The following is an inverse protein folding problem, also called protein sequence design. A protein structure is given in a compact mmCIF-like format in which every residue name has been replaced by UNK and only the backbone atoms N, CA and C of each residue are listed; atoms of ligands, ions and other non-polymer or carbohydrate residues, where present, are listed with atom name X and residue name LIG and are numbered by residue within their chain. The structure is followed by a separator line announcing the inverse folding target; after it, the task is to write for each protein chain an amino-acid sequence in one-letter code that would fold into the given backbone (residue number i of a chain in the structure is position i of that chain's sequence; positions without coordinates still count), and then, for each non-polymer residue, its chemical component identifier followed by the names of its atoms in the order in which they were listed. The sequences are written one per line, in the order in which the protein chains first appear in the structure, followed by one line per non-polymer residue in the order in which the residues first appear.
data_IF_270885150925
#
_entry.id   IF_270885150925
#
_cell.length_a   1.000
_cell.length_b   1.000
_cell.length_c   1.000
_cell.angle_alpha   90.00
_cell.angle_beta   90.00
_cell.angle_gamma   90.00
#
_symmetry.space_group_name_H-M   'P 1'
#
loop_
_entity.id
_entity.type
_entity.pdbx_description
1 polymer ?
#
# COMPACT_ATOMS: atom_id res chain seq x y z
N UNK A 1 15.30 14.44 -51.70
CA UNK A 1 16.37 14.86 -50.88
C UNK A 1 16.43 15.76 -49.39
N UNK A 2 17.30 15.04 -48.42
CA UNK A 2 17.83 16.40 -47.67
C UNK A 2 16.50 16.58 -46.49
N UNK A 3 16.82 15.93 -45.40
CA UNK A 3 16.35 16.14 -43.74
C UNK A 3 17.45 17.54 -43.42
N UNK A 4 16.85 18.81 -42.60
CA UNK A 4 17.17 18.53 -40.76
C UNK A 4 16.39 19.25 -40.03
N UNK A 5 16.19 18.78 -38.81
CA UNK A 5 16.57 18.75 -37.61
C UNK A 5 16.12 19.88 -36.77
N UNK A 6 15.61 20.03 -35.55
CA UNK A 6 15.67 20.52 -34.61
C UNK A 6 14.61 21.01 -33.84
N UNK A 7 14.22 21.37 -32.78
CA UNK A 7 13.08 21.86 -31.76
C UNK A 7 13.53 23.45 -31.41
N UNK A 8 12.25 24.27 -30.60
CA UNK A 8 12.64 24.19 -28.71
C UNK A 8 11.50 24.48 -28.23
N UNK A 9 12.32 23.35 -27.31
CA UNK A 9 11.83 24.02 -25.75
C UNK A 9 11.09 25.32 -25.36
N UNK A 10 9.65 25.33 -25.14
CA UNK A 10 8.79 26.09 -24.82
C UNK A 10 8.00 25.84 -23.31
N UNK A 11 8.95 26.12 -22.18
CA UNK A 11 8.03 26.92 -20.74
C UNK A 11 6.65 27.13 -21.04
N UNK A 12 5.99 25.47 -20.02
CA UNK A 12 4.76 25.53 -19.57
C UNK A 12 4.19 26.51 -18.77
N UNK A 13 4.11 28.12 -18.79
CA UNK A 13 4.06 29.47 -17.66
C UNK A 13 2.37 29.42 -17.74
N UNK A 14 2.03 29.15 -16.68
CA UNK A 14 0.71 29.65 -16.24
C UNK A 14 0.33 31.45 -16.74
N UNK A 15 -0.98 31.22 -17.17
CA UNK A 15 -2.28 32.23 -16.48
C UNK A 15 -3.18 31.58 -16.74
N UNK A 16 -4.12 30.64 -15.90
CA UNK A 16 -4.70 31.93 -15.00
C UNK A 16 -5.67 32.59 -15.51
N UNK A 17 -6.70 32.54 -15.51
CA UNK A 17 -8.01 32.64 -15.95
C UNK A 17 -9.42 31.79 -15.93
N UNK A 18 -9.58 30.85 -14.54
CA UNK A 18 -11.00 31.46 -14.24
C UNK A 18 -11.99 30.73 -13.90
N UNK A 19 -12.70 29.50 -13.11
CA UNK A 19 -12.87 30.00 -11.57
C UNK A 19 -12.75 28.66 -11.19
N UNK A 20 -11.53 28.61 -9.73
CA UNK A 20 -11.79 28.41 -8.74
C UNK A 20 -13.68 28.13 -8.39
N UNK A 21 -13.40 26.93 -7.96
CA UNK A 21 -13.46 26.63 -5.84
C UNK A 21 -14.54 25.58 -6.05
N UNK A 22 -13.81 24.74 -4.79
CA UNK A 22 -13.49 24.45 -4.00
C UNK A 22 -12.87 22.98 -3.37
N UNK A 23 -12.00 22.62 -3.24
CA UNK A 23 -11.80 21.59 -2.27
C UNK A 23 -12.30 22.40 -1.19
N UNK A 24 -13.61 21.47 -0.28
CA UNK A 24 -13.46 21.49 1.33
C UNK A 24 -14.65 19.74 0.77
N UNK A 25 -14.05 19.06 1.35
CA UNK A 25 -14.27 18.68 2.64
C UNK A 25 -15.79 17.71 2.57
N UNK A 26 -15.92 16.16 3.20
CA UNK A 26 -17.09 15.21 3.51
C UNK A 26 -17.54 14.84 2.26
N UNK A 27 -17.16 13.74 2.01
CA UNK A 27 -18.37 12.27 2.03
C UNK A 27 -17.41 11.12 1.65
N UNK A 28 -16.96 10.75 2.54
CA UNK A 28 -17.72 9.44 2.95
C UNK A 28 -18.09 8.52 2.25
N UNK A 29 -17.31 7.07 1.98
CA UNK A 29 -18.11 5.83 1.71
C UNK A 29 -19.76 5.70 3.17
N UNK A 30 -20.68 4.53 2.54
CA UNK A 30 -21.78 4.15 3.00
C UNK A 30 -22.97 4.94 3.59
N UNK A 31 -24.12 4.69 3.12
CA UNK A 31 -24.42 3.67 3.73
C UNK A 31 -25.90 3.07 2.59
N UNK A 32 -26.28 1.88 2.23
CA UNK A 32 -27.55 1.32 1.83
C UNK A 32 -28.26 2.24 0.63
N UNK A 33 -27.76 1.06 -0.11
CA UNK A 33 -29.20 0.65 -1.29
C UNK A 33 -30.47 0.90 -0.30
N UNK A 34 -31.01 2.40 -0.79
CA UNK A 34 -32.47 2.84 -0.21
C UNK A 34 -33.29 3.27 -1.38
N UNK A 35 -33.11 3.32 -2.52
CA UNK A 35 -33.60 4.00 -3.97
C UNK A 35 -34.39 3.22 -4.76
N UNK A 36 -35.45 2.43 -4.18
CA UNK A 36 -37.01 1.23 -4.87
C UNK A 36 -37.72 1.70 -3.43
N UNK A 37 -38.97 2.60 -3.69
CA UNK A 37 -39.78 2.64 -3.22
C UNK A 37 -40.55 4.02 -3.66
N UNK A 38 -40.79 4.53 -4.42
CA UNK A 38 -41.59 5.55 -4.80
C UNK A 38 -43.11 5.45 -4.18
N UNK A 39 -43.80 6.56 -3.92
CA UNK A 39 -45.33 6.72 -3.45
C UNK A 39 -45.75 6.41 -1.87
N UNK A 40 -45.22 7.72 -0.92
CA UNK A 40 -46.42 7.14 0.24
C UNK A 40 -46.33 8.11 0.78
N UNK A 41 -45.13 9.55 1.15
CA UNK A 41 -44.75 10.21 1.77
C UNK A 41 -45.51 11.65 2.05
N UNK A 42 -46.00 12.02 0.69
CA UNK A 42 -46.79 13.43 1.03
C UNK A 42 -47.79 13.57 2.25
N UNK A 43 -48.03 12.67 3.18
CA UNK A 43 -49.29 12.54 3.71
C UNK A 43 -48.95 12.85 4.85
N UNK A 44 -47.86 12.84 5.57
CA UNK A 44 -47.38 13.39 6.88
C UNK A 44 -46.69 14.62 6.76
N UNK A 45 -46.62 15.48 6.19
CA UNK A 45 -45.89 16.81 5.94
C UNK A 45 -47.66 18.24 6.58
N UNK A 46 -48.29 17.16 6.83
CA UNK A 46 -49.79 17.95 7.47
C UNK A 46 -49.65 18.19 8.49
N UNK A 47 -49.75 17.12 9.36
CA UNK A 47 -49.85 16.93 10.46
C UNK A 47 -48.41 17.88 11.60
N UNK A 48 -47.51 17.95 11.58
CA UNK A 48 -46.71 18.65 12.43
C UNK A 48 -46.63 20.20 12.37
N UNK A 49 -47.26 20.81 11.54
CA UNK A 49 -47.39 22.69 11.86
C UNK A 49 -48.45 23.44 12.75
N UNK A 50 -48.94 21.89 13.83
CA UNK A 50 -49.41 22.03 15.25
C UNK A 50 -49.28 22.51 16.52
N UNK A 51 -47.95 21.70 16.20
CA UNK A 51 -47.46 21.84 17.87
C UNK A 51 -46.35 22.90 17.99
N UNK A 52 -46.53 23.74 18.16
CA UNK A 52 -45.97 25.40 18.28
C UNK A 52 -45.11 25.74 19.65
N UNK A 53 -44.13 26.32 19.57
CA UNK A 53 -43.51 27.10 21.03
C UNK A 53 -42.48 25.85 22.01
N UNK A 54 -41.27 25.47 22.25
CA UNK A 54 -41.12 26.39 23.15
C UNK A 54 -39.53 26.95 22.94
N UNK A 55 -39.58 28.57 22.78
CA UNK A 55 -37.81 28.82 22.79
C UNK A 55 -37.43 28.96 24.19
N UNK A 56 -35.91 29.77 23.95
CA UNK A 56 -34.63 29.64 25.08
C UNK A 56 -33.50 28.21 25.62
N UNK A 57 -32.71 28.02 25.84
CA UNK A 57 -31.79 29.66 26.66
C UNK A 57 -30.34 29.47 25.72
N UNK A 58 -29.59 30.55 25.81
CA UNK A 58 -28.07 31.30 25.66
C UNK A 58 -27.27 30.42 26.54
N UNK A 59 -26.36 30.19 26.21
CA UNK A 59 -25.11 30.16 27.20
C UNK A 59 -23.22 30.01 26.49
N UNK A 60 -22.07 30.45 26.86
CA UNK A 60 -20.84 30.93 26.33
C UNK A 60 -19.87 29.20 26.27
N UNK A 61 -19.01 29.67 25.25
CA UNK A 61 -17.92 28.83 25.16
C UNK A 61 -17.54 28.51 26.23
N UNK A 62 -17.83 27.17 25.64
CA UNK A 62 -16.56 26.43 26.68
C UNK A 62 -15.42 25.91 26.35
N UNK A 63 -14.04 26.33 26.78
CA UNK A 63 -13.12 25.61 26.05
C UNK A 63 -12.66 24.35 26.49
N UNK A 64 -12.27 23.92 25.20
CA UNK A 64 -11.55 22.78 25.02
C UNK A 64 -11.23 22.13 26.41
N UNK A 65 -11.05 20.74 25.90
CA UNK A 65 -9.47 20.18 25.63
C UNK A 65 -9.24 19.22 24.18
N UNK A 66 -8.14 19.69 23.65
CA UNK A 66 -7.65 18.77 22.97
C UNK A 66 -8.09 17.23 22.92
N UNK A 67 -8.95 17.25 22.01
CA UNK A 67 -9.00 15.45 21.69
C UNK A 67 -7.83 14.91 21.41
N UNK A 68 -6.88 14.61 22.11
CA UNK A 68 -5.86 13.61 21.83
C UNK A 68 -5.41 13.24 20.21
N UNK A 69 -4.92 13.95 19.26
CA UNK A 69 -4.56 13.22 18.18
C UNK A 69 -3.84 12.08 19.00
N UNK A 70 -4.65 10.51 18.93
CA UNK A 70 -4.04 9.72 19.24
C UNK A 70 -3.07 9.05 17.80
N UNK A 71 -1.46 9.22 17.84
CA UNK A 71 -0.85 9.48 16.98
C UNK A 71 -1.47 8.81 15.56
N UNK A 72 -1.35 9.85 14.56
CA UNK A 72 -1.45 9.50 13.07
C UNK A 72 -0.49 7.82 12.88
N UNK A 73 -0.71 6.48 13.04
CA UNK A 73 0.06 5.84 12.98
C UNK A 73 0.71 5.58 11.82
N UNK A 74 1.89 5.87 11.66
CA UNK A 74 2.75 5.49 10.35
C UNK A 74 2.39 4.43 10.20
N UNK A 75 1.55 4.18 9.18
CA UNK A 75 0.90 2.58 8.92
C UNK A 75 2.59 2.03 8.65
N UNK A 76 2.12 0.83 9.01
CA UNK A 76 3.30 -0.38 8.82
C UNK A 76 3.55 -0.43 7.42
N UNK A 77 2.97 -0.15 6.29
CA UNK A 77 2.71 -0.37 5.24
C UNK A 77 3.43 0.83 4.71
N UNK A 78 3.97 2.35 4.83
CA UNK A 78 5.02 3.08 4.61
C UNK A 78 6.51 2.20 4.67
N UNK A 79 6.95 1.90 5.03
CA UNK A 79 8.24 1.15 5.78
C UNK A 79 8.33 -0.68 4.55
N UNK A 80 7.34 -0.51 3.86
CA UNK A 80 7.39 -2.17 3.44
C UNK A 80 8.05 -1.36 2.12
N UNK A 81 8.47 -1.69 1.39
CA UNK A 81 9.19 -1.82 -0.21
C UNK A 81 7.61 -2.29 -1.04
N UNK A 82 8.07 -1.94 -2.56
CA UNK A 82 7.06 -2.30 -2.96
C UNK A 82 6.68 -3.95 -3.95
N UNK A 83 7.85 -4.60 -3.27
CA UNK A 83 8.34 -5.89 -3.21
C UNK A 83 7.43 -6.58 -2.20
N UNK A 84 7.52 -5.99 -1.19
CA UNK A 84 6.55 -6.33 0.29
C UNK A 84 5.25 -6.33 0.00
N UNK A 85 4.56 -4.83 -0.89
CA UNK A 85 3.47 -4.87 -0.84
C UNK A 85 2.64 -5.70 -1.85
N UNK A 86 3.24 -6.38 -3.07
CA UNK A 86 2.64 -7.13 -4.32
C UNK A 86 2.99 -8.72 -3.50
N UNK A 87 3.72 -8.80 -2.52
CA UNK A 87 3.88 -10.24 -1.65
C UNK A 87 2.85 -10.54 -1.07
N UNK A 88 2.26 -9.23 -0.23
CA UNK A 88 1.15 -9.33 0.74
C UNK A 88 -0.19 -9.15 -0.03
N UNK A 89 -0.23 -8.79 -1.04
CA UNK A 89 -1.51 -8.52 -1.91
C UNK A 89 -1.47 -10.27 -2.58
N UNK A 90 -0.36 -11.13 -3.09
CA UNK A 90 -0.45 -12.42 -3.65
C UNK A 90 -0.89 -13.11 -2.46
N UNK A 91 -0.08 -13.24 -1.37
CA UNK A 91 -0.35 -14.03 -0.18
C UNK A 91 -1.73 -13.86 0.10
N UNK A 92 -2.74 -12.59 0.46
CA UNK A 92 -3.92 -12.43 0.76
C UNK A 92 -4.77 -13.42 -0.10
N UNK A 93 -4.35 -12.80 -1.80
CA UNK A 93 -5.30 -13.82 -2.46
C UNK A 93 -5.31 -15.06 -2.27
N UNK A 94 -4.16 -16.16 -1.81
CA UNK A 94 -4.14 -16.92 -2.12
C UNK A 94 -4.72 -17.60 -1.08
N UNK A 95 -4.36 -17.46 0.57
CA UNK A 95 -4.88 -18.03 1.64
C UNK A 95 -6.31 -17.36 1.93
N UNK A 96 -7.08 -16.05 1.01
CA UNK A 96 -8.54 -15.84 1.34
C UNK A 96 -8.22 -15.00 2.62
N UNK A 97 -7.33 -14.47 2.86
CA UNK A 97 -7.57 -13.30 3.96
C UNK A 97 -6.80 -11.92 4.04
N UNK A 98 -7.41 -10.89 4.45
CA UNK A 98 -7.19 -9.64 4.67
C UNK A 98 -5.65 -9.23 4.54
N UNK A 99 -4.90 -8.25 3.74
CA UNK A 99 -3.80 -8.10 3.80
C UNK A 99 -3.43 -7.55 5.24
N UNK A 100 -4.16 -6.48 5.52
CA UNK A 100 -3.74 -5.71 7.29
C UNK A 100 -3.33 -7.64 8.38
N UNK A 101 -4.04 -8.66 8.11
CA UNK A 101 -3.67 -10.18 8.66
C UNK A 101 -2.55 -10.76 8.44
N UNK A 102 -1.42 -10.14 7.58
CA UNK A 102 -0.33 -10.80 7.24
C UNK A 102 0.84 -9.44 7.52
N UNK A 103 1.73 -10.23 8.31
CA UNK A 103 2.90 -9.43 8.79
C UNK A 103 3.90 -9.57 7.68
N UNK A 104 5.16 -8.74 7.22
CA UNK A 104 6.19 -8.66 6.90
C UNK A 104 7.07 -8.92 8.01
N UNK A 105 7.30 -10.15 8.46
CA UNK A 105 9.10 -10.62 9.83
C UNK A 105 9.81 -10.26 9.11
N UNK A 106 10.35 -10.75 7.69
CA UNK A 106 11.87 -10.17 7.40
C UNK A 106 11.69 -9.59 5.93
N UNK A 107 12.51 -8.37 5.41
CA UNK A 107 12.64 -8.06 4.08
C UNK A 107 14.10 -7.62 3.95
N UNK A 108 14.89 -8.33 3.56
CA UNK A 108 16.04 -7.99 3.07
C UNK A 108 16.50 -7.98 1.37
N UNK A 109 17.74 -7.25 0.96
CA UNK A 109 17.90 -7.20 -0.52
C UNK A 109 19.35 -8.31 -0.43
N UNK A 110 19.12 -9.40 -1.07
CA UNK A 110 19.86 -10.53 -1.06
C UNK A 110 20.75 -10.60 -2.49
N UNK A 111 21.90 -11.25 -2.63
CA UNK A 111 22.03 -11.94 -4.16
C UNK A 111 22.06 -12.99 -3.67
N UNK A 112 21.25 -14.02 -4.98
CA UNK A 112 21.08 -15.18 -5.15
C UNK A 112 22.34 -15.97 -6.20
N UNK A 113 22.94 -17.25 -5.89
CA UNK A 113 24.25 -18.09 -6.16
C UNK A 113 23.59 -17.80 -7.53
N UNK A 114 21.98 -18.18 -8.12
CA UNK A 114 21.98 -18.42 -9.76
C UNK A 114 20.75 -18.07 -10.01
N UNK A 115 19.97 -18.29 -11.21
CA UNK A 115 19.35 -17.90 -11.45
C UNK A 115 17.96 -18.34 -11.31
N UNK A 116 17.80 -19.56 -10.16
CA UNK A 116 16.51 -19.94 -9.44
C UNK A 116 15.96 -19.44 -8.34
N UNK A 117 17.27 -18.30 -7.90
CA UNK A 117 16.71 -16.94 -7.30
C UNK A 117 16.17 -17.97 -5.83
N UNK A 118 16.74 -18.51 -5.84
CA UNK A 118 16.55 -19.59 -4.02
C UNK A 118 15.69 -20.58 -4.26
N UNK A 119 15.04 -20.64 -4.91
CA UNK A 119 14.03 -21.84 -5.45
C UNK A 119 14.09 -23.04 -6.47
N UNK A 120 14.91 -23.71 -6.46
CA UNK A 120 15.11 -24.38 -7.50
C UNK A 120 14.08 -25.66 -7.65
N UNK A 121 13.63 -25.53 -9.06
CA UNK A 121 12.83 -26.64 -9.60
C UNK A 121 13.61 -28.22 -9.84
N UNK A 122 13.30 -29.07 -9.59
CA UNK A 122 13.42 -30.69 -9.84
C UNK A 122 13.99 -30.81 -11.39
N UNK A 123 15.17 -31.02 -11.69
CA UNK A 123 15.55 -31.19 -13.61
C UNK A 123 15.08 -29.62 -14.62
N UNK A 124 15.27 -28.92 -13.62
CA UNK A 124 15.44 -27.45 -14.07
C UNK A 124 17.35 -27.48 -13.94
N UNK A 125 17.45 -26.84 -15.33
CA UNK A 125 18.93 -26.21 -15.38
C UNK A 125 18.84 -24.68 -15.16
N UNK A 126 19.65 -24.38 -14.16
CA UNK A 126 19.92 -22.42 -14.14
C UNK A 126 20.72 -21.89 -14.05
N UNK A 127 21.20 -20.61 -14.84
CA UNK A 127 22.14 -19.94 -15.09
C UNK A 127 23.13 -19.67 -13.36
N UNK A 128 24.26 -19.81 -13.78
CA UNK A 128 25.24 -20.08 -12.40
C UNK A 128 25.85 -18.34 -12.40
N UNK A 129 24.87 -17.33 -12.14
CA UNK A 129 25.10 -15.99 -12.21
C UNK A 129 24.72 -15.19 -11.25
N UNK A 130 25.11 -14.60 -10.64
CA UNK A 130 24.63 -13.53 -9.02
C UNK A 130 23.38 -12.96 -9.59
N UNK A 131 22.49 -13.08 -8.43
CA UNK A 131 21.29 -12.03 -9.07
C UNK A 131 20.55 -11.03 -8.06
N UNK A 132 20.59 -9.82 -7.93
CA UNK A 132 19.98 -9.04 -6.97
C UNK A 132 19.04 -9.30 -6.96
N UNK A 133 18.53 -9.60 -5.59
CA UNK A 133 16.76 -9.81 -5.45
C UNK A 133 16.84 -9.28 -3.86
N UNK A 134 15.08 -10.02 -3.66
CA UNK A 134 14.98 -9.50 -2.03
C UNK A 134 14.26 -10.96 -1.68
N UNK A 135 14.71 -11.54 -0.45
CA UNK A 135 14.32 -12.30 0.80
C UNK A 135 13.01 -11.51 1.55
N UNK A 136 11.67 -12.17 0.93
CA UNK A 136 10.32 -11.11 2.21
C UNK A 136 9.81 -12.79 2.60
N UNK A 137 9.67 -12.25 4.02
CA UNK A 137 9.11 -13.30 5.28
C UNK A 137 7.99 -12.94 5.64
N UNK A 138 6.52 -13.67 4.58
CA UNK A 138 5.53 -13.01 5.77
C UNK A 138 5.03 -14.01 6.90
N UNK A 139 4.57 -13.29 7.78
CA UNK A 139 3.74 -14.30 8.57
C UNK A 139 1.91 -14.38 8.42
N UNK A 140 1.20 -15.78 8.35
CA UNK A 140 -0.17 -15.27 8.49
C UNK A 140 -0.43 -16.43 8.80
N UNK A 141 -1.85 -16.25 9.68
CA UNK A 141 -2.47 -17.47 10.46
C UNK A 141 -1.09 -18.31 11.20
N UNK A 142 -0.42 -17.77 12.16
CA UNK A 142 0.84 -18.10 12.19
C UNK A 142 2.10 -19.45 11.96
N UNK A 143 1.54 -19.33 10.35
CA UNK A 143 2.65 -20.08 9.40
C UNK A 143 3.12 -19.04 8.53
N UNK A 144 4.80 -19.06 8.40
CA UNK A 144 5.72 -18.27 7.49
C UNK A 144 5.66 -18.41 6.37
N UNK A 145 5.44 -17.51 5.12
CA UNK A 145 5.47 -17.93 3.94
C UNK A 145 7.01 -16.86 3.10
N UNK A 146 7.82 -17.72 2.61
CA UNK A 146 8.77 -17.14 2.04
C UNK A 146 8.79 -16.73 0.69
N UNK A 147 8.61 -15.55 0.41
CA UNK A 147 8.84 -14.52 -0.75
C UNK A 147 9.99 -14.27 -1.72
N UNK A 148 10.49 -14.80 -2.63
CA UNK A 148 11.75 -14.37 -3.50
C UNK A 148 11.35 -13.47 -4.69
N UNK A 149 12.34 -12.41 -4.78
CA UNK A 149 12.51 -11.88 -6.23
C UNK A 149 13.67 -11.39 -6.55
N UNK A 150 13.80 -11.25 -7.79
CA UNK A 150 15.45 -10.88 -8.53
C UNK A 150 15.37 -10.24 -9.92
N UNK A 151 16.22 -9.46 -10.25
CA UNK A 151 16.43 -8.84 -11.66
C UNK A 151 15.24 -7.64 -12.16
N UNK A 152 14.68 -8.79 -12.83
CA UNK A 152 12.81 -8.52 -13.47
C UNK A 152 11.73 -8.97 -13.30
N UNK A 153 11.71 -10.11 -12.07
CA UNK A 153 10.68 -11.13 -11.74
C UNK A 153 10.12 -10.63 -10.59
N UNK A 154 8.70 -9.99 -10.70
CA UNK A 154 8.26 -9.70 -9.42
C UNK A 154 8.27 -10.77 -8.18
N UNK A 155 7.88 -10.20 -6.75
CA UNK A 155 8.32 -11.23 -5.99
C UNK A 155 6.78 -12.63 -6.26
N UNK A 156 7.47 -13.74 -5.56
CA UNK A 156 6.79 -15.37 -5.95
C UNK A 156 7.16 -16.14 -4.37
N UNK A 157 6.07 -16.84 -4.29
CA UNK A 157 6.26 -17.50 -3.13
C UNK A 157 7.03 -18.98 -3.54
N UNK A 158 8.13 -19.09 -2.61
CA UNK A 158 9.10 -20.39 -2.68
C UNK A 158 8.86 -21.00 -1.23
N UNK A 159 8.17 -23.13 -2.21
CA UNK A 159 8.13 -23.85 -1.31
C UNK A 159 8.89 -23.79 -0.48
N UNK A 160 10.18 -24.76 -1.42
CA UNK A 160 11.73 -25.00 -1.24
C UNK A 160 12.73 -24.31 -0.78
N UNK A 161 12.53 -23.17 0.04
CA UNK A 161 13.67 -22.52 -0.05
C UNK A 161 14.94 -22.54 -0.10
N UNK A 162 15.87 -22.14 -0.45
CA UNK A 162 17.42 -22.15 -0.14
C UNK A 162 17.81 -20.73 -0.03
N UNK A 163 19.01 -20.98 1.32
CA UNK A 163 19.52 -19.88 1.45
C UNK A 163 20.08 -18.56 0.58
N UNK A 164 19.78 -17.30 0.77
CA UNK A 164 21.03 -16.65 -0.19
C UNK A 164 22.29 -16.80 0.42
N UNK A 165 23.33 -16.05 -0.77
CA UNK A 165 24.51 -16.03 -0.33
C UNK A 165 24.53 -14.87 1.04
N UNK A 166 25.71 -15.11 2.16
CA UNK A 166 26.03 -14.40 2.88
C UNK A 166 26.16 -12.99 2.27
N UNK A 167 26.00 -11.56 3.17
CA UNK A 167 26.52 -10.44 2.45
C UNK A 167 28.04 -10.68 2.73
N UNK A 168 28.69 -10.54 2.53
CA UNK A 168 30.20 -10.68 1.75
C UNK A 168 31.00 -9.75 2.95
N UNK A 169 31.54 -10.93 3.93
CA UNK A 169 32.37 -10.03 4.77
C UNK A 169 33.29 -9.83 4.35
N UNK A 170 33.56 -8.90 4.25
CA UNK A 170 34.79 -8.65 3.83
C UNK A 170 36.05 -9.19 5.22
N UNK A 171 37.02 -9.67 4.27
CA UNK A 171 37.98 -10.98 5.07
C UNK A 171 39.12 -9.77 5.87
N UNK A 172 38.21 -10.31 7.06
CA UNK A 172 39.37 -9.84 8.61
C UNK A 172 40.58 -11.17 8.42
N UNK A 173 41.48 -11.10 7.06
CA UNK A 173 42.53 -11.65 7.38
C UNK A 173 44.00 -10.75 6.76
N UNK A 174 44.03 -10.51 8.07
CA UNK A 174 45.13 -9.75 8.06
C UNK A 174 46.24 -10.67 8.67
N UNK A 175 46.99 -11.30 7.46
CA UNK A 175 48.18 -12.53 7.62
C UNK A 175 48.85 -11.56 8.18
N UNK A 176 49.49 -11.34 9.83
CA UNK A 176 50.56 -11.31 10.47
C UNK A 176 51.77 -12.66 10.71
N UNK A 177 52.73 -12.81 9.54
CA UNK A 177 53.75 -13.44 9.73
C UNK A 177 54.79 -13.07 9.01
#
# INVERSE_FOLDING_TARGET
MLAPETCPFVENRLEANGSLSQWSILKCKTTAKMDQLSAGFTKYLALFLALGAMLTTSSACEMAPAAEVKGESMSPQAAEGPAARAAKMDLAKRIGVDEDKIKVVRYEEVTWRDGSLGCPRPGMAYTQALVNGTLIELEASGRLYRYHSGGRRPPFLCENPSDPLPPSSSGGGRGDR
#
